data_IF_315489718248
#
_entry.id   IF_315489718248
#
_cell.length_a   1.000
_cell.length_b   1.000
_cell.length_c   1.000
_cell.angle_alpha   90.00
_cell.angle_beta   90.00
_cell.angle_gamma   90.00
#
_symmetry.space_group_name_H-M   'P 1'
#
loop_
_entity.id
_entity.type
_entity.pdbx_description
1 polymer ?
#
# COMPACT_ATOMS: atom_id res chain seq x y z
N UNK A 1 17.30 11.56 3.90
CA UNK A 1 16.16 12.01 3.56
C UNK A 1 16.35 13.42 4.51
N UNK A 2 17.08 13.30 5.72
CA UNK A 2 17.05 14.80 6.56
C UNK A 2 17.93 15.51 6.03
N UNK A 3 19.46 14.74 5.64
CA UNK A 3 20.61 14.99 5.13
C UNK A 3 20.44 15.65 3.89
N UNK A 4 19.75 15.50 2.81
CA UNK A 4 19.88 15.54 1.52
C UNK A 4 18.27 17.52 1.92
N UNK A 5 17.83 17.29 3.01
CA UNK A 5 17.27 18.78 2.72
C UNK A 5 15.34 18.59 3.33
N UNK A 6 14.99 17.05 3.02
CA UNK A 6 13.62 16.96 3.72
C UNK A 6 13.87 17.41 5.26
N UNK A 7 12.60 18.25 5.49
CA UNK A 7 11.91 18.35 7.17
C UNK A 7 11.72 16.93 7.60
N UNK A 8 12.22 16.93 9.10
CA UNK A 8 11.36 16.05 10.07
C UNK A 8 10.69 15.36 9.72
N UNK A 9 9.41 16.10 10.08
CA UNK A 9 7.86 15.86 9.69
C UNK A 9 7.80 15.13 7.90
N UNK A 10 8.12 15.73 6.95
CA UNK A 10 8.69 15.07 5.13
C UNK A 10 9.15 13.79 5.68
N UNK A 11 10.22 13.74 5.54
CA UNK A 11 11.21 12.39 6.13
C UNK A 11 10.27 11.14 6.72
N UNK A 12 9.84 11.44 7.97
CA UNK A 12 9.12 10.69 8.67
C UNK A 12 7.88 9.94 8.16
N UNK A 13 7.19 11.37 7.57
CA UNK A 13 5.91 10.42 6.70
C UNK A 13 5.80 9.40 5.41
N UNK A 14 7.06 10.30 4.46
CA UNK A 14 7.89 9.17 3.70
C UNK A 14 8.14 8.21 4.52
N UNK A 15 8.68 7.60 5.24
CA UNK A 15 8.86 6.36 6.18
C UNK A 15 7.91 5.78 6.43
N UNK A 16 6.74 6.11 7.33
CA UNK A 16 5.73 5.60 7.25
C UNK A 16 4.64 5.12 6.22
N UNK A 17 4.91 6.08 5.18
CA UNK A 17 4.36 5.38 3.76
C UNK A 17 4.61 4.02 3.15
N UNK A 18 5.57 4.40 3.11
CA UNK A 18 7.06 3.37 2.21
C UNK A 18 6.65 2.14 3.09
N UNK A 19 6.94 2.27 4.65
CA UNK A 19 7.07 0.96 5.83
C UNK A 19 5.40 0.51 5.74
N UNK A 20 4.40 1.22 5.43
CA UNK A 20 2.74 1.02 5.90
C UNK A 20 2.63 -0.07 4.31
N UNK A 21 3.26 0.50 3.25
CA UNK A 21 3.29 -0.47 1.56
C UNK A 21 3.73 -1.62 2.21
N UNK A 22 4.73 -1.98 2.91
CA UNK A 22 5.25 -3.66 3.24
C UNK A 22 4.73 -4.53 3.58
N UNK A 23 3.43 -3.82 4.03
CA UNK A 23 2.18 -5.21 4.45
C UNK A 23 1.07 -5.10 3.12
N UNK A 24 1.59 -4.53 2.20
CA UNK A 24 0.52 -4.42 1.03
C UNK A 24 1.26 -5.56 -0.14
N UNK A 25 2.85 -5.57 0.20
CA UNK A 25 3.66 -6.00 -0.98
C UNK A 25 3.66 -7.88 -0.95
N UNK A 26 3.85 -8.59 -2.14
CA UNK A 26 4.08 -10.01 -2.55
C UNK A 26 5.68 -9.63 -1.84
N UNK A 27 6.02 -11.34 -1.54
CA UNK A 27 5.43 -12.24 -0.94
C UNK A 27 5.25 -12.57 -0.13
N UNK A 28 5.55 -11.45 1.08
CA UNK A 28 5.61 -11.62 2.45
C UNK A 28 4.49 -10.58 2.85
N UNK A 29 3.76 -9.79 2.46
CA UNK A 29 2.41 -8.85 2.90
C UNK A 29 2.21 -8.80 4.21
N UNK A 30 1.24 -8.48 5.02
CA UNK A 30 0.92 -8.59 6.32
C UNK A 30 0.39 -9.51 6.85
N UNK A 31 0.75 -10.14 8.22
CA UNK A 31 -0.16 -11.22 8.42
C UNK A 31 -1.52 -11.52 7.92
N UNK A 32 -1.93 -10.60 8.01
CA UNK A 32 -3.11 -10.46 7.42
C UNK A 32 -3.60 -11.22 5.80
N UNK A 33 -2.99 -11.14 4.96
CA UNK A 33 -3.28 -11.52 4.07
C UNK A 33 -2.96 -13.19 4.26
N UNK A 34 -2.23 -14.20 4.93
CA UNK A 34 -2.41 -15.04 5.14
C UNK A 34 -3.95 -15.97 6.03
N UNK A 35 -4.29 -14.78 6.84
CA UNK A 35 -5.37 -15.20 7.70
C UNK A 35 -6.31 -14.48 6.55
N UNK A 36 -6.59 -14.07 5.39
CA UNK A 36 -7.06 -13.50 4.39
C UNK A 36 -7.42 -15.03 3.59
N UNK A 37 -6.26 -15.69 3.04
CA UNK A 37 -5.98 -16.90 2.77
C UNK A 37 -7.34 -18.16 3.10
N UNK A 38 -6.73 -18.09 4.86
CA UNK A 38 -7.34 -19.11 5.50
C UNK A 38 -9.06 -18.70 5.54
N UNK A 39 -9.72 -17.46 5.45
CA UNK A 39 -11.04 -17.28 5.50
C UNK A 39 -11.98 -17.02 4.28
N UNK A 40 -10.86 -17.27 3.41
CA UNK A 40 -11.68 -17.50 1.58
C UNK A 40 -11.07 -18.95 1.34
N UNK A 41 -10.05 -19.93 1.85
CA UNK A 41 -10.19 -21.10 1.67
C UNK A 41 -9.30 -20.89 0.32
N UNK A 42 -8.23 -20.07 0.28
CA UNK A 42 -7.85 -20.09 -0.99
C UNK A 42 -5.95 -20.28 -1.21
N UNK A 43 -5.12 -20.99 -1.80
CA UNK A 43 -3.84 -20.91 -1.82
C UNK A 43 -3.22 -19.33 -1.51
N UNK A 44 -2.20 -19.22 -0.73
CA UNK A 44 -1.86 -17.87 -0.39
C UNK A 44 -1.28 -17.04 -1.81
N UNK A 45 -0.95 -17.58 -2.43
CA UNK A 45 -0.63 -17.25 -3.86
C UNK A 45 -0.91 -16.70 -4.62
N UNK A 46 -2.30 -17.07 -4.47
CA UNK A 46 -3.39 -16.62 -5.49
C UNK A 46 -3.90 -14.96 -4.68
N UNK A 47 -3.52 -14.42 -3.37
CA UNK A 47 -3.79 -13.22 -2.24
C UNK A 47 -2.54 -12.34 -2.96
N UNK A 48 -1.36 -13.38 -2.80
CA UNK A 48 -0.17 -12.63 -2.94
C UNK A 48 -0.18 -12.31 -4.67
N UNK A 49 -0.49 -12.47 -5.61
CA UNK A 49 -0.65 -12.37 -7.57
C UNK A 49 -1.69 -11.37 -7.58
N UNK A 50 -2.77 -11.48 -6.74
CA UNK A 50 -3.61 -10.08 -6.55
C UNK A 50 -3.61 -8.65 -6.10
N UNK A 51 -2.61 -9.34 -4.54
CA UNK A 51 -1.66 -7.71 -4.32
C UNK A 51 -0.79 -7.12 -5.18
N UNK A 52 -0.22 -8.18 -6.39
CA UNK A 52 1.25 -7.73 -6.76
C UNK A 52 0.99 -6.24 -7.52
N UNK A 53 -0.01 -5.92 -8.51
CA UNK A 53 -0.45 -5.01 -9.36
C UNK A 53 -0.86 -3.82 -8.62
N UNK A 54 -1.80 -4.11 -7.49
CA UNK A 54 -2.30 -2.76 -6.76
C UNK A 54 -0.56 -2.26 -5.73
N UNK A 55 -0.02 -3.06 -5.58
CA UNK A 55 1.59 -2.70 -4.34
C UNK A 55 2.58 -2.35 -5.41
N UNK A 56 2.32 -2.94 -7.16
CA UNK A 56 3.66 -2.11 -7.63
C UNK A 56 2.77 -0.58 -8.39
N UNK A 57 1.93 -0.87 -8.17
CA UNK A 57 0.81 1.08 -8.66
C UNK A 57 0.80 1.99 -7.09
N UNK A 58 1.35 1.48 -6.20
CA UNK A 58 1.20 1.51 -4.78
C UNK A 58 2.52 2.16 -4.72
N UNK A 59 3.60 1.99 -4.85
CA UNK A 59 5.33 2.12 -5.13
C UNK A 59 5.38 3.20 -5.92
N UNK A 60 5.03 2.81 -6.73
CA UNK A 60 5.15 3.40 -8.25
C UNK A 60 4.24 5.08 -8.04
N UNK A 61 3.14 5.00 -7.29
CA UNK A 61 2.79 6.12 -7.06
C UNK A 61 3.39 6.77 -5.69
N UNK A 62 4.03 6.23 -4.81
CA UNK A 62 4.75 7.05 -3.82
C UNK A 62 5.78 7.29 -4.23
N UNK A 63 6.50 6.27 -5.39
CA UNK A 63 8.11 7.15 -6.04
C UNK A 63 7.97 8.18 -6.62
N UNK A 64 6.98 8.52 -7.13
CA UNK A 64 6.56 9.50 -8.32
C UNK A 64 6.22 11.06 -7.38
N UNK A 65 5.40 10.80 -6.19
CA UNK A 65 5.17 12.04 -5.20
C UNK A 65 6.31 12.25 -4.65
N UNK A 66 7.40 11.23 -4.68
CA UNK A 66 8.49 11.73 -3.65
C UNK A 66 9.18 12.92 -5.10
N UNK A 67 9.58 11.76 -6.00
CA UNK A 67 10.16 12.25 -6.95
C UNK A 67 9.57 13.91 -7.97
N UNK A 68 8.50 14.48 -8.00
CA UNK A 68 8.04 15.10 -8.09
C UNK A 68 8.22 16.45 -7.19
N UNK A 69 7.80 16.26 -6.03
CA UNK A 69 7.99 17.06 -4.82
C UNK A 69 9.60 17.23 -4.49
N UNK A 70 10.24 16.51 -4.48
CA UNK A 70 12.05 16.82 -4.95
C UNK A 70 12.37 17.80 -5.86
N UNK A 71 11.57 17.15 -6.76
CA UNK A 71 12.38 18.73 -8.14
C UNK A 71 11.47 19.91 -7.92
N UNK A 72 10.01 19.84 -7.53
CA UNK A 72 9.53 21.09 -6.95
C UNK A 72 10.38 22.03 -6.21
N UNK A 73 10.70 20.96 -5.08
CA UNK A 73 11.80 21.79 -4.07
C UNK A 73 12.80 21.95 -4.14
N UNK A 74 13.37 21.62 -4.88
CA UNK A 74 15.10 21.73 -5.39
C UNK A 74 15.29 20.92 -4.66
N UNK A 75 15.14 19.66 -4.08
CA UNK A 75 15.93 18.98 -3.10
C UNK A 75 16.94 18.08 -3.47
N UNK A 76 18.58 18.21 -3.59
CA UNK A 76 19.21 17.54 -4.63
C UNK A 76 19.20 16.46 -4.15
N UNK A 77 20.01 15.72 -5.18
CA UNK A 77 21.14 14.55 -4.59
C UNK A 77 22.04 14.59 -3.72
N UNK A 78 22.12 13.47 -3.21
CA UNK A 78 23.41 12.96 -1.91
C UNK A 78 24.52 13.37 -2.84
N UNK A 79 25.80 14.09 -2.39
CA UNK A 79 27.03 14.45 -3.28
C UNK A 79 27.89 12.75 -3.36
N UNK A 80 28.71 13.00 -4.11
CA UNK A 80 29.57 11.56 -4.68
C UNK A 80 29.97 10.80 -3.31
N UNK A 81 30.78 11.81 -2.56
CA UNK A 81 31.73 11.41 -1.33
C UNK A 81 30.55 10.77 -0.09
N UNK A 82 29.74 11.86 0.03
CA UNK A 82 28.13 10.83 0.74
C UNK A 82 27.90 9.35 0.67
N UNK A 83 27.61 9.27 -0.92
CA UNK A 83 27.41 8.46 -1.50
C UNK A 83 28.28 6.74 -1.41
N UNK A 84 29.46 7.66 -1.34
CA UNK A 84 31.03 6.44 -1.54
C UNK A 84 31.26 5.95 -0.06
N UNK A 85 30.87 6.72 1.21
CA UNK A 85 30.70 6.03 2.20
C UNK A 85 29.62 5.51 3.10
N UNK A 86 28.65 5.33 2.06
CA UNK A 86 27.64 4.29 2.56
C UNK A 86 28.15 2.82 2.08
N UNK A 87 27.91 2.14 3.26
CA UNK A 87 28.51 0.89 3.21
C UNK A 87 27.58 0.41 2.05
N UNK A 88 28.62 -0.67 1.62
CA UNK A 88 28.12 -1.70 0.35
C UNK A 88 27.42 -2.58 0.73
N UNK A 89 26.12 -3.13 0.09
CA UNK A 89 25.37 -3.48 0.07
C UNK A 89 25.27 -5.32 -0.50
N UNK A 90 25.96 -5.52 -0.99
CA UNK A 90 26.59 -6.69 -1.75
C UNK A 90 27.16 -7.46 -1.00
N UNK A 91 27.30 -7.58 0.33
CA UNK A 91 28.02 -8.51 1.28
C UNK A 91 26.98 -8.98 2.00
N UNK A 92 26.07 -8.50 1.95
CA UNK A 92 24.49 -8.66 2.91
C UNK A 92 23.36 -9.14 1.97
N UNK A 93 23.68 -9.61 0.58
CA UNK A 93 22.85 -10.01 -0.42
C UNK A 93 22.29 -11.43 -0.45
N UNK A 94 23.23 -12.36 0.77
CA UNK A 94 23.15 -13.87 1.46
C UNK A 94 21.64 -13.38 2.54
N UNK A 95 21.25 -12.28 3.12
CA UNK A 95 20.19 -12.26 4.08
C UNK A 95 18.86 -12.39 2.66
N UNK A 96 19.26 -11.86 1.41
CA UNK A 96 18.15 -12.01 0.48
C UNK A 96 17.53 -13.61 0.33
N UNK A 97 18.37 -14.72 0.73
CA UNK A 97 18.43 -16.02 0.72
C UNK A 97 16.95 -16.51 1.21
N UNK A 98 16.64 -16.33 2.60
CA UNK A 98 15.40 -16.69 3.25
C UNK A 98 14.32 -16.24 2.32
N UNK A 99 14.24 -14.66 2.47
CA UNK A 99 13.11 -14.26 1.14
C UNK A 99 12.81 -15.11 -0.03
N UNK A 100 13.81 -15.19 -0.49
CA UNK A 100 14.20 -15.86 -2.29
C UNK A 100 13.52 -17.30 -2.44
N UNK A 101 14.14 -18.37 -0.95
CA UNK A 101 13.82 -19.49 -0.72
C UNK A 101 12.18 -19.31 -0.96
N UNK A 102 11.42 -18.62 0.60
CA UNK A 102 10.25 -18.93 0.81
C UNK A 102 9.14 -18.22 -0.24
N UNK A 103 9.96 -17.59 -1.30
CA UNK A 103 8.73 -17.39 -2.06
C UNK A 103 8.81 -17.95 -3.75
N UNK A 104 10.26 -19.12 -3.52
CA UNK A 104 10.33 -20.05 -4.89
C UNK A 104 9.63 -21.77 -3.86
N UNK A 105 9.16 -21.89 -2.91
CA UNK A 105 8.20 -22.60 -2.48
C UNK A 105 6.46 -22.32 -2.27
N UNK A 106 6.54 -21.19 -2.27
CA UNK A 106 5.29 -20.57 -2.41
C UNK A 106 5.06 -20.96 -4.37
N UNK A 107 5.36 -20.48 -5.27
CA UNK A 107 5.97 -20.84 -6.40
C UNK A 107 5.04 -22.01 -6.95
N UNK A 108 5.71 -22.69 -5.85
CA UNK A 108 6.01 -24.17 -6.41
C UNK A 108 4.58 -24.74 -5.98
N UNK A 109 3.76 -24.10 -5.12
CA UNK A 109 2.34 -24.47 -4.45
C UNK A 109 2.61 -25.31 -2.80
N UNK A 110 3.91 -25.15 -2.61
CA UNK A 110 3.90 -25.33 -1.21
C UNK A 110 2.86 -24.14 -0.12
N UNK A 111 2.69 -25.16 1.21
CA UNK A 111 1.78 -24.00 1.79
C UNK A 111 2.21 -22.80 2.40
N UNK A 112 1.67 -21.85 2.77
CA UNK A 112 2.59 -20.96 3.17
C UNK A 112 3.29 -21.11 4.76
N UNK A 113 2.74 -22.17 5.46
CA UNK A 113 3.30 -22.29 6.87
C UNK A 113 4.58 -23.01 6.40
N UNK A 114 4.67 -24.08 5.45
CA UNK A 114 5.81 -24.60 5.19
C UNK A 114 7.12 -23.71 4.80
N UNK A 115 7.06 -22.98 3.61
CA UNK A 115 7.47 -22.18 3.20
C UNK A 115 8.00 -21.17 4.13
N UNK A 116 7.03 -20.54 5.31
CA UNK A 116 7.19 -19.94 6.21
C UNK A 116 8.37 -20.59 7.12
N UNK A 117 8.54 -21.83 7.45
CA UNK A 117 9.38 -23.07 8.15
C UNK A 117 10.45 -22.84 7.61
N UNK A 118 10.68 -23.47 6.40
CA UNK A 118 11.64 -23.34 5.76
C UNK A 118 12.72 -22.29 5.60
N UNK A 119 11.56 -20.83 5.26
CA UNK A 119 12.73 -19.70 4.91
C UNK A 119 13.27 -19.36 6.42
N UNK A 120 12.74 -19.74 7.65
CA UNK A 120 12.83 -19.61 9.20
C UNK A 120 14.49 -20.23 8.99
N UNK A 121 14.51 -21.38 8.75
CA UNK A 121 15.68 -22.26 8.70
C UNK A 121 16.84 -21.71 7.89
N UNK A 122 16.49 -21.12 6.70
CA UNK A 122 17.36 -20.80 6.08
C UNK A 122 18.12 -19.26 6.35
N UNK A 123 17.05 -18.51 6.82
CA UNK A 123 17.60 -16.90 7.92
C UNK A 123 18.24 -17.39 8.69
N UNK A 124 18.11 -18.63 9.83
CA UNK A 124 19.13 -18.82 10.52
C UNK A 124 20.38 -19.45 10.17
N UNK A 125 20.78 -20.08 9.31
CA UNK A 125 21.87 -20.82 8.72
C UNK A 125 22.44 -19.44 7.98
N UNK A 126 21.77 -18.63 7.36
CA UNK A 126 22.47 -18.10 6.31
C UNK A 126 22.81 -16.54 7.55
N UNK A 127 22.44 -16.58 8.47
CA UNK A 127 23.20 -15.64 9.84
C UNK A 127 24.74 -16.04 9.91
N UNK A 128 24.94 -17.56 9.92
CA UNK A 128 26.07 -18.06 10.35
C UNK A 128 27.13 -17.99 9.10
N UNK A 129 26.74 -17.77 7.90
CA UNK A 129 27.35 -17.87 6.90
C UNK A 129 28.48 -16.18 6.81
N UNK A 130 28.36 -15.49 7.32
CA UNK A 130 28.96 -14.17 7.34
C UNK A 130 29.57 -14.06 8.96
N UNK A 131 30.46 -13.87 9.30
CA UNK A 131 31.42 -13.70 10.74
C UNK A 131 31.00 -12.86 11.42
N UNK A 132 30.30 -11.44 11.33
CA UNK A 132 29.94 -10.36 11.65
C UNK A 132 28.57 -10.66 12.35
N UNK A 133 27.66 -11.44 11.48
CA UNK A 133 26.30 -11.80 11.92
C UNK A 133 26.35 -13.23 12.50
N UNK A 134 27.02 -13.19 13.23
CA UNK A 134 26.74 -14.70 13.96
C UNK A 134 26.19 -15.20 14.99
N UNK A 135 25.22 -15.64 15.04
CA UNK A 135 24.33 -15.72 16.78
C UNK A 135 25.68 -16.34 18.28
N UNK A 136 25.57 -15.19 18.64
CA UNK A 136 26.10 -15.85 20.09
C UNK A 136 25.41 -16.62 21.34
N UNK A 137 25.91 -17.47 22.44
CA UNK A 137 24.65 -18.23 22.60
C UNK A 137 24.08 -17.18 24.09
N UNK A 138 24.24 -16.02 24.00
CA UNK A 138 23.63 -14.96 24.60
C UNK A 138 22.39 -14.49 23.46
N UNK A 139 22.26 -14.08 22.34
CA UNK A 139 21.48 -13.90 21.53
C UNK A 139 20.91 -14.89 21.07
N UNK A 140 21.38 -15.81 21.01
CA UNK A 140 20.25 -17.58 20.96
C UNK A 140 19.47 -17.61 21.78
N UNK A 141 19.51 -17.28 23.25
CA UNK A 141 18.82 -17.43 24.55
C UNK A 141 17.77 -16.12 24.32
N UNK A 142 17.91 -14.91 23.50
CA UNK A 142 17.21 -13.46 23.77
C UNK A 142 16.36 -13.97 22.38
N UNK A 143 16.88 -14.90 21.29
CA UNK A 143 15.69 -15.22 20.35
C UNK A 143 14.78 -15.72 20.79
N UNK A 144 14.94 -17.11 21.55
CA UNK A 144 13.93 -18.09 21.71
C UNK A 144 12.89 -16.64 22.71
N UNK A 145 12.90 -16.45 23.78
CA UNK A 145 12.01 -15.15 24.09
C UNK A 145 11.19 -14.38 23.80
N UNK A 146 12.07 -13.43 22.77
CA UNK A 146 11.35 -13.04 21.24
C UNK A 146 10.56 -13.76 20.79
N UNK A 147 11.14 -14.76 20.55
CA UNK A 147 9.93 -15.53 19.53
C UNK A 147 8.93 -15.71 20.03
N UNK A 148 8.79 -16.50 21.95
CA UNK A 148 7.98 -16.00 22.91
C UNK A 148 7.07 -15.45 22.78
N UNK A 149 7.49 -13.96 22.69
CA UNK A 149 7.17 -12.87 22.81
C UNK A 149 5.65 -12.48 21.54
N UNK A 150 7.07 -12.58 20.80
CA UNK A 150 6.28 -12.13 19.15
C UNK A 150 4.68 -13.35 19.25
N UNK A 151 5.16 -14.51 19.35
CA UNK A 151 4.30 -15.96 18.94
C UNK A 151 2.70 -15.36 20.04
N UNK A 152 2.71 -14.51 21.29
CA UNK A 152 1.86 -14.63 22.37
C UNK A 152 1.02 -13.10 21.79
N UNK A 153 2.01 -12.39 21.22
CA UNK A 153 1.13 -11.37 20.77
C UNK A 153 0.77 -11.02 19.84
N UNK A 154 0.77 -12.57 18.85
CA UNK A 154 -0.10 -12.21 17.61
C UNK A 154 -1.52 -13.60 18.20
N UNK A 155 -1.15 -14.48 19.16
CA UNK A 155 -1.71 -15.61 19.31
C UNK A 155 -3.05 -14.91 20.12
N UNK A 156 -2.70 -14.05 21.24
CA UNK A 156 -3.88 -13.19 21.90
C UNK A 156 -4.92 -12.79 21.17
N UNK A 157 -4.36 -11.46 20.35
CA UNK A 157 -5.26 -11.11 19.63
C UNK A 157 -6.45 -12.20 18.98
N UNK A 158 -5.60 -13.12 18.14
CA UNK A 158 -6.55 -14.23 17.03
C UNK A 158 -7.53 -15.07 17.90
N UNK A 159 -6.90 -15.05 18.88
CA UNK A 159 -8.41 -16.13 19.75
C UNK A 159 -9.11 -15.36 20.16
N UNK A 160 -9.01 -13.91 20.99
CA UNK A 160 -9.93 -13.47 21.03
C UNK A 160 -10.86 -12.67 20.14
N UNK A 161 -10.46 -12.75 18.61
CA UNK A 161 -11.28 -12.00 17.37
C UNK A 161 -11.68 -13.48 16.86
N UNK A 162 -11.07 -14.68 17.13
CA UNK A 162 -12.13 -15.43 16.86
C UNK A 162 -13.62 -15.67 17.86
N UNK A 163 -13.66 -15.42 18.85
CA UNK A 163 -14.40 -15.57 19.36
C UNK A 163 -15.39 -14.36 19.32
N UNK A 164 -14.43 -12.78 18.74
CA UNK A 164 -16.07 -11.85 18.57
C UNK A 164 -16.28 -12.42 16.84
N UNK A 165 -16.02 -12.99 16.49
CA UNK A 165 -16.20 -13.79 14.58
C UNK A 165 -17.56 -14.27 15.17
N UNK A 166 -17.53 -15.29 15.83
CA UNK A 166 -18.10 -16.58 16.25
C UNK A 166 -19.57 -15.84 17.50
N UNK A 167 -19.15 -14.87 18.06
CA UNK A 167 -21.03 -14.53 18.29
C UNK A 167 -21.13 -13.70 17.70
N UNK A 168 -20.43 -12.52 16.68
CA UNK A 168 -21.20 -11.98 15.40
C UNK A 168 -21.74 -12.67 14.09
N UNK A 169 -21.34 -13.87 14.14
CA UNK A 169 -21.81 -14.79 13.14
C UNK A 169 -23.43 -15.38 13.92
N UNK A 170 -23.39 -15.96 15.21
CA UNK A 170 -24.29 -16.46 15.86
C UNK A 170 -24.94 -15.64 16.26
N UNK A 171 -24.73 -14.11 16.39
CA UNK A 171 -26.05 -13.22 16.57
C UNK A 171 -26.73 -12.17 15.40
N UNK A 172 -26.05 -12.72 14.28
CA UNK A 172 -26.13 -12.08 12.50
C UNK A 172 -25.88 -10.84 12.63
N UNK A 173 -25.33 -10.35 13.48
CA UNK A 173 -24.29 -8.72 13.23
C UNK A 173 -24.45 -8.12 11.87
N UNK A 174 -23.35 -9.11 11.61
CA UNK A 174 -22.73 -9.03 10.32
C UNK A 174 -23.74 -8.69 9.18
N UNK A 175 -24.78 -9.63 9.23
CA UNK A 175 -25.84 -9.34 8.49
C UNK A 175 -26.61 -8.09 8.60
N UNK A 176 -27.34 -7.58 9.75
CA UNK A 176 -27.83 -7.00 10.04
C UNK A 176 -26.99 -5.31 9.97
N UNK A 177 -25.82 -5.45 9.95
CA UNK A 177 -25.01 -4.63 10.03
C UNK A 177 -24.77 -3.73 8.46
N UNK A 178 -24.35 -5.16 7.62
CA UNK A 178 -24.38 -4.59 6.22
C UNK A 178 -25.38 -4.23 5.36
N UNK A 179 -26.61 -4.72 5.48
CA UNK A 179 -28.66 -4.01 5.45
C UNK A 179 -28.16 -2.39 5.95
N UNK A 180 -27.99 -2.43 7.38
CA UNK A 180 -28.01 -0.68 7.44
C UNK A 180 -27.06 0.10 7.03
N UNK A 181 -26.21 -0.72 6.72
CA UNK A 181 -24.67 0.32 5.91
C UNK A 181 -25.20 0.38 4.58
N UNK A 182 -25.81 -0.40 3.95
CA UNK A 182 -26.32 -0.16 2.83
C UNK A 182 -27.49 0.64 2.81
N UNK A 183 -28.64 0.82 3.62
CA UNK A 183 -29.72 1.65 3.59
C UNK A 183 -29.09 2.63 3.96
N UNK A 184 -28.45 3.05 4.87
CA UNK A 184 -27.88 4.68 5.23
C UNK A 184 -26.93 5.07 4.18
N UNK A 185 -26.63 4.00 3.49
CA UNK A 185 -25.44 4.93 1.80
C UNK A 185 -26.76 5.11 0.79
N UNK A 186 -28.15 4.98 0.82
CA UNK A 186 -29.14 5.19 -0.35
C UNK A 186 -28.69 4.23 -1.24
N UNK A 187 -28.42 2.71 -1.29
CA UNK A 187 -28.30 1.58 -2.15
C UNK A 187 -27.18 1.60 -2.61
N UNK A 188 -25.95 3.15 -2.87
CA UNK A 188 -25.08 2.95 -3.81
C UNK A 188 -24.05 2.14 -3.18
N UNK A 189 -23.61 2.32 -4.15
CA UNK A 189 -22.22 1.59 -3.84
C UNK A 189 -20.76 2.32 -3.41
N UNK A 190 -21.08 3.46 -4.12
CA UNK A 190 -20.09 4.50 -3.52
C UNK A 190 -20.26 4.95 -2.22
N UNK A 191 -21.44 5.57 -2.31
CA UNK A 191 -21.61 5.89 -0.69
C UNK A 191 -21.16 4.68 0.44
N UNK A 192 -21.62 3.31 -0.17
CA UNK A 192 -21.47 2.08 1.49
C UNK A 192 -19.97 2.04 1.30
N UNK A 193 -18.85 1.92 0.14
CA UNK A 193 -17.79 2.04 0.23
C UNK A 193 -17.27 3.58 0.93
N UNK A 194 -17.61 4.46 1.29
CA UNK A 194 -17.30 5.44 2.01
C UNK A 194 -17.21 5.16 3.53
N UNK A 195 -18.57 4.74 3.65
CA UNK A 195 -18.85 4.30 5.37
C UNK A 195 -17.71 3.26 5.90
N UNK A 196 -17.56 2.32 4.87
CA UNK A 196 -16.92 0.99 5.02
C UNK A 196 -15.55 1.97 5.38
N UNK A 197 -14.64 2.89 4.47
CA UNK A 197 -13.61 3.31 4.52
C UNK A 197 -13.45 4.07 6.04
N UNK A 198 -14.86 4.49 6.62
CA UNK A 198 -14.28 5.40 8.03
C UNK A 198 -14.61 4.42 8.96
N UNK A 199 -15.11 3.48 8.52
CA UNK A 199 -15.31 2.46 9.38
C UNK A 199 -13.98 1.35 9.99
N UNK A 200 -13.51 1.05 8.73
CA UNK A 200 -11.90 0.86 8.46
C UNK A 200 -10.70 1.24 9.03
N UNK A 201 -11.29 3.07 8.74
CA UNK A 201 -10.04 3.97 9.53
C UNK A 201 -10.60 4.04 11.37
N UNK A 202 -11.47 3.75 11.64
CA UNK A 202 -11.77 3.31 13.21
C UNK A 202 -11.42 2.08 14.04
N UNK A 203 -11.75 1.34 12.89
CA UNK A 203 -11.40 0.03 13.52
C UNK A 203 -9.55 -0.30 13.29
N UNK A 204 -8.91 0.84 13.17
CA UNK A 204 -7.53 1.06 13.01
C UNK A 204 -6.82 1.27 14.43
N UNK A 205 -7.96 1.89 14.86
CA UNK A 205 -7.53 2.66 16.03
C UNK A 205 -7.26 1.81 17.33
N UNK A 206 -6.08 1.96 17.33
CA UNK A 206 -5.32 0.83 18.73
C UNK A 206 -5.27 -0.77 17.83
N UNK A 207 -5.92 -0.97 17.22
CA UNK A 207 -5.92 -2.45 17.35
C UNK A 207 -4.35 -2.76 16.05
N UNK A 208 -3.83 -4.18 16.15
CA UNK A 208 -2.64 -4.37 15.20
C UNK A 208 -3.83 -4.76 14.08
N UNK A 209 -3.14 -4.53 12.91
CA UNK A 209 -3.55 -4.61 11.58
C UNK A 209 -4.70 -6.12 11.20
N UNK A 210 -3.73 -6.52 11.64
CA UNK A 210 -4.64 -8.28 11.61
C UNK A 210 -5.82 -8.17 12.38
N UNK A 211 -6.17 -7.47 13.61
CA UNK A 211 -7.14 -7.40 14.53
C UNK A 211 -8.30 -6.71 13.41
N UNK A 212 -8.04 -5.51 12.88
CA UNK A 212 -8.66 -4.47 12.56
C UNK A 212 -9.14 -5.15 11.17
N UNK A 213 -8.54 -5.93 10.84
CA UNK A 213 -9.02 -6.97 9.42
C UNK A 213 -10.16 -7.49 9.49
N UNK A 214 -9.74 -8.35 10.58
CA UNK A 214 -10.83 -9.63 10.46
C UNK A 214 -12.12 -8.94 11.12
N UNK A 215 -12.15 -7.84 11.82
CA UNK A 215 -13.57 -7.56 12.19
C UNK A 215 -13.90 -6.72 11.40
N UNK A 216 -13.23 -5.93 10.27
CA UNK A 216 -13.91 -5.14 9.07
C UNK A 216 -14.28 -6.11 8.64
N UNK A 217 -13.59 -7.71 8.23
CA UNK A 217 -13.78 -8.28 7.02
C UNK A 217 -15.20 -8.78 7.65
N UNK A 218 -15.58 -9.47 8.96
CA UNK A 218 -16.87 -9.89 9.61
C UNK A 218 -17.63 -8.93 9.30
N UNK A 219 -17.62 -7.29 9.50
CA UNK A 219 -18.51 -6.20 9.10
C UNK A 219 -18.98 -5.91 8.04
N UNK A 220 -17.73 -5.34 6.96
CA UNK A 220 -17.92 -5.27 6.01
C UNK A 220 -17.90 -5.71 4.35
N UNK A 221 -17.35 -7.05 4.53
CA UNK A 221 -17.53 -8.01 3.43
C UNK A 221 -18.74 -8.04 2.82
N UNK A 222 -19.54 -8.71 3.88
CA UNK A 222 -21.15 -9.01 3.55
C UNK A 222 -21.84 -7.88 2.87
N UNK A 223 -21.50 -6.31 2.72
CA UNK A 223 -21.53 -5.52 2.51
C UNK A 223 -21.43 -5.05 0.87
N UNK A 224 -20.21 -5.28 0.66
CA UNK A 224 -19.66 -5.14 -0.46
C UNK A 224 -20.23 -6.27 -1.44
N UNK A 225 -20.16 -7.24 -0.84
CA UNK A 225 -20.58 -8.58 -1.69
C UNK A 225 -22.10 -8.49 -2.23
N UNK A 226 -22.41 -7.78 -1.10
CA UNK A 226 -24.35 -7.41 -1.66
C UNK A 226 -24.69 -6.42 -2.68
N UNK A 227 -23.24 -5.80 -2.79
CA UNK A 227 -23.32 -4.49 -3.75
C UNK A 227 -22.83 -4.92 -5.28
N UNK A 228 -22.37 -6.42 -5.35
CA UNK A 228 -22.24 -6.67 -6.24
C UNK A 228 -20.32 -6.53 -6.37
N UNK A 229 -19.30 -6.87 -5.60
CA UNK A 229 -18.13 -6.82 -5.40
C UNK A 229 -17.90 -7.84 -5.24
N UNK A 230 -16.65 -8.88 -6.17
CA UNK A 230 -16.05 -9.78 -6.25
C UNK A 230 -15.33 -10.32 -4.16
N UNK A 231 -15.49 -11.06 -4.33
CA UNK A 231 -15.45 -12.00 -2.71
C UNK A 231 -13.51 -11.18 -2.18
N UNK A 232 -12.93 -11.71 -3.05
CA UNK A 232 -11.35 -11.14 -2.99
C UNK A 232 -11.25 -10.02 -3.47
N UNK A 233 -11.75 -9.36 -4.02
CA UNK A 233 -11.98 -8.01 -4.27
C UNK A 233 -12.33 -6.48 -2.97
N UNK A 234 -13.51 -7.48 -2.43
CA UNK A 234 -14.35 -6.78 -1.00
C UNK A 234 -12.91 -7.26 0.55
N UNK A 235 -12.51 -8.29 0.68
CA UNK A 235 -11.28 -8.90 1.28
C UNK A 235 -10.28 -7.66 1.14
N UNK A 236 -9.79 -7.89 0.15
CA UNK A 236 -8.49 -6.67 -0.37
C UNK A 236 -9.02 -5.59 0.17
N UNK A 237 -10.21 -4.95 -0.37
CA UNK A 237 -10.69 -3.67 -0.25
C UNK A 237 -10.47 -3.34 1.23
N UNK A 238 -11.19 -4.27 2.26
CA UNK A 238 -11.62 -3.83 3.66
C UNK A 238 -9.86 -4.24 3.82
N UNK A 239 -9.05 -4.54 3.97
CA UNK A 239 -7.61 -4.97 4.08
C UNK A 239 -6.78 -3.79 3.53
N UNK A 240 -6.85 -2.94 2.89
CA UNK A 240 -6.08 -2.10 2.51
C UNK A 240 -6.63 -1.18 3.40
N UNK A 241 -7.87 -0.48 3.45
CA UNK A 241 -8.02 0.62 4.32
C UNK A 241 -7.58 0.15 5.77
N UNK A 242 -7.35 -1.18 6.41
CA UNK A 242 -7.38 -1.53 7.52
C UNK A 242 -5.91 -0.86 7.41
N UNK A 243 -4.81 -1.35 6.67
CA UNK A 243 -3.65 -0.69 6.37
C UNK A 243 -3.31 0.51 6.00
N UNK A 244 -4.32 1.11 5.77
CA UNK A 244 -3.96 2.81 5.57
C UNK A 244 -4.82 3.60 6.60
N UNK A 245 -5.24 3.06 7.42
CA UNK A 245 -5.64 3.85 9.11
C UNK A 245 -4.11 3.96 9.55
N UNK A 246 -3.53 2.96 9.39
CA UNK A 246 -2.05 3.55 10.60
C UNK A 246 -1.04 4.58 9.64
N UNK A 247 -1.58 4.87 8.68
CA UNK A 247 -0.90 6.41 8.38
C UNK A 247 -2.06 7.50 8.35
N UNK A 248 -3.40 7.28 8.83
CA UNK A 248 -4.43 8.34 9.00
C UNK A 248 -4.80 8.80 10.20
N UNK A 249 -4.70 9.97 10.24
CA UNK A 249 -5.32 11.01 11.22
C UNK A 249 -7.22 11.04 12.00
N UNK A 250 -6.98 10.40 12.74
CA UNK A 250 -6.31 10.38 14.06
C UNK A 250 -5.86 9.05 14.61
N UNK A 251 -5.49 8.49 14.18
CA UNK A 251 -4.69 7.13 14.22
C UNK A 251 -3.70 6.86 13.96
N UNK A 252 -3.17 7.29 12.98
CA UNK A 252 -1.85 7.47 12.11
C UNK A 252 -0.24 6.82 13.04
N UNK A 253 -0.88 5.85 13.28
CA UNK A 253 0.11 4.83 14.39
C UNK A 253 1.54 4.62 13.73
N UNK A 254 1.15 4.46 12.35
CA UNK A 254 2.77 4.35 11.22
C UNK A 254 3.37 5.29 11.67
N UNK A 255 3.06 6.51 11.57
CA UNK A 255 3.03 8.30 11.45
C UNK A 255 3.36 8.55 12.73
N UNK A 256 3.37 8.26 13.78
CA UNK A 256 3.87 8.69 15.07
C UNK A 256 4.82 7.82 15.35
N UNK A 257 5.30 6.85 14.96
CA UNK A 257 6.65 5.87 15.31
C UNK A 257 7.18 6.51 14.57
N UNK A 258 6.77 6.95 13.45
CA UNK A 258 8.48 7.34 12.31
C UNK A 258 8.32 9.13 12.81
N UNK A 259 7.39 9.74 13.03
CA UNK A 259 7.71 10.74 13.55
C UNK A 259 9.14 10.30 14.91
N UNK A 260 8.92 9.84 15.89
CA UNK A 260 9.97 9.40 16.47
C UNK A 260 11.20 9.08 15.98
N UNK A 261 11.55 8.45 15.12
CA UNK A 261 12.64 8.46 14.41
C UNK A 261 12.90 9.26 13.83
N UNK A 262 12.28 10.55 13.20
CA UNK A 262 12.89 11.35 12.68
C UNK A 262 12.79 12.63 13.35
N UNK A 263 12.64 12.85 14.50
CA UNK A 263 12.68 13.91 15.88
C UNK A 263 11.86 14.78 15.48
N UNK A 264 10.20 14.48 15.27
CA UNK A 264 9.63 15.37 14.47
C UNK A 264 8.49 15.10 15.46
N UNK A 265 7.61 16.40 15.06
CA UNK A 265 6.49 16.11 15.25
C UNK A 265 4.88 15.03 15.03
N UNK A 266 4.58 14.32 15.78
CA UNK A 266 3.98 12.78 15.44
C UNK A 266 2.50 13.27 14.94
N UNK A 267 1.74 14.28 15.23
CA UNK A 267 0.73 15.04 14.55
C UNK A 267 0.64 15.58 13.21
N UNK A 268 1.84 16.32 13.05
CA UNK A 268 2.22 17.24 11.30
C UNK A 268 2.63 15.99 10.53
N UNK A 269 3.38 15.15 11.46
CA UNK A 269 3.92 14.03 9.66
C UNK A 269 2.93 13.37 10.24
N UNK A 270 1.99 12.94 10.40
CA UNK A 270 0.02 11.81 10.38
C UNK A 270 -0.37 12.83 9.39
N UNK A 271 -0.47 13.96 9.35
CA UNK A 271 -1.16 14.99 8.35
C UNK A 271 -0.79 14.93 6.86
N UNK A 272 0.66 15.07 7.18
CA UNK A 272 1.35 15.05 5.97
C UNK A 272 1.15 14.11 5.14
N UNK A 273 1.88 12.58 6.18
CA UNK A 273 1.50 11.81 5.52
C UNK A 273 0.26 10.90 4.92
N UNK A 274 -0.94 11.60 5.40
CA UNK A 274 -2.63 11.42 4.78
C UNK A 274 -2.46 12.14 3.84
N UNK A 275 -1.93 13.80 3.94
CA UNK A 275 -2.52 14.17 2.21
C UNK A 275 -1.23 13.38 1.76
N UNK A 276 -0.31 12.88 1.59
CA UNK A 276 0.70 12.07 0.25
C UNK A 276 0.02 10.54 0.10
N UNK A 277 -0.65 9.95 1.05
CA UNK A 277 -1.39 9.08 0.75
C UNK A 277 -2.35 8.78 0.28
N UNK A 278 -2.74 10.48 -0.35
CA UNK A 278 -4.79 9.87 -0.87
C UNK A 278 -4.36 9.68 -2.12
N UNK A 279 -3.65 9.49 -2.70
CA UNK A 279 -2.96 8.53 -4.15
C UNK A 279 -3.34 6.87 -3.96
N UNK A 280 -2.65 6.56 -3.05
CA UNK A 280 -2.61 5.15 -2.54
C UNK A 280 -4.08 4.46 -2.02
N UNK A 281 -5.29 5.86 -1.84
CA UNK A 281 -6.61 5.74 -1.24
C UNK A 281 -7.42 5.56 -2.99
N UNK A 282 -7.03 5.53 -3.63
CA UNK A 282 -7.32 5.34 -5.00
C UNK A 282 -7.68 4.03 -5.35
N UNK A 283 -6.33 3.37 -5.12
CA UNK A 283 -5.97 1.80 -5.60
C UNK A 283 -7.06 0.92 -5.32
N UNK A 284 -7.77 1.19 -4.34
CA UNK A 284 -8.72 0.37 -3.74
C UNK A 284 -10.09 0.24 -4.63
N UNK A 285 -10.64 1.04 -4.76
CA UNK A 285 -11.26 1.74 -5.61
C UNK A 285 -10.87 1.35 -7.13
N UNK A 286 -10.25 1.68 -7.54
CA UNK A 286 -9.63 0.84 -9.22
C UNK A 286 -9.70 -1.07 -9.13
N UNK A 287 -9.26 -1.42 -8.40
CA UNK A 287 -9.58 -2.95 -8.12
C UNK A 287 -10.74 -3.03 -7.92
N UNK A 288 -11.76 -2.47 -7.62
CA UNK A 288 -12.93 -2.83 -6.85
C UNK A 288 -14.01 -2.81 -7.54
N UNK A 289 -13.60 -1.98 -8.74
CA UNK A 289 -14.92 -1.42 -10.13
C UNK A 289 -13.92 -2.50 -11.22
N UNK A 290 -12.65 -2.85 -11.47
CA UNK A 290 -11.97 -3.98 -12.05
C UNK A 290 -11.40 -4.90 -11.82
N UNK A 291 -12.00 -5.87 -11.74
CA UNK A 291 -11.05 -7.11 -11.17
C UNK A 291 -10.32 -7.84 -12.23
N UNK A 292 -9.86 -6.83 -13.53
CA UNK A 292 -8.56 -7.19 -14.24
C UNK A 292 -7.12 -7.38 -13.56
N UNK A 293 -7.24 -6.21 -12.76
CA UNK A 293 -6.41 -5.92 -11.86
C UNK A 293 -5.91 -6.60 -10.97
N UNK A 294 -6.64 -7.32 -10.60
CA UNK A 294 -6.64 -8.88 -9.46
C UNK A 294 -6.18 -9.86 -10.38
N UNK A 295 -6.15 -9.61 -11.65
CA UNK A 295 -5.21 -11.00 -12.48
C UNK A 295 -6.69 -11.59 -12.96
N UNK A 296 -7.49 -11.20 -13.19
CA UNK A 296 -8.66 -11.71 -13.80
C UNK A 296 -8.98 -11.26 -15.54
N UNK A 297 -9.11 -12.62 -16.17
CA UNK A 297 -9.28 -12.31 -17.97
C UNK A 297 -7.79 -12.40 -18.43
N UNK A 298 -7.78 -12.39 -19.51
CA UNK A 298 -6.87 -12.34 -20.43
C UNK A 298 -5.51 -11.62 -20.01
N UNK A 299 -4.18 -12.26 -20.24
CA UNK A 299 -2.83 -11.34 -19.94
C UNK A 299 -2.93 -9.75 -20.42
N UNK A 300 -3.36 -9.78 -21.98
CA UNK A 300 -2.79 -8.63 -22.42
C UNK A 300 -4.10 -7.51 -21.68
N UNK A 301 -5.58 -7.76 -21.82
CA UNK A 301 -6.08 -7.22 -21.32
C UNK A 301 -5.77 -6.44 -19.36
N UNK A 302 -5.21 -7.61 -18.70
CA UNK A 302 -4.75 -7.18 -17.07
C UNK A 302 -3.00 -6.16 -17.68
N UNK A 303 -2.60 -6.68 -18.45
CA UNK A 303 -1.23 -5.47 -18.62
C UNK A 303 -1.95 -3.92 -19.50
N UNK A 304 -2.97 -3.90 -20.01
CA UNK A 304 -3.48 -2.76 -20.73
C UNK A 304 -4.24 -1.74 -19.23
N UNK A 305 -5.02 -3.00 -18.11
CA UNK A 305 -5.71 -2.24 -17.22
C UNK A 305 -4.52 -2.00 -16.07
N UNK A 306 -3.54 -2.13 -15.88
CA UNK A 306 -1.94 -1.87 -14.87
C UNK A 306 -1.89 -0.84 -15.64
N UNK A 307 -1.52 -0.21 -17.00
CA UNK A 307 -0.71 0.23 -17.76
C UNK A 307 -2.02 1.74 -17.16
N UNK A 308 -3.04 1.52 -17.43
CA UNK A 308 -4.18 2.46 -16.93
C UNK A 308 -3.68 3.60 -15.57
N UNK A 309 -3.87 2.21 -14.76
CA UNK A 309 -3.76 2.37 -13.29
C UNK A 309 -2.43 3.10 -13.00
N UNK A 310 -1.18 2.79 -13.75
CA UNK A 310 0.18 3.51 -13.92
C UNK A 310 -0.04 4.82 -14.25
N UNK A 311 -0.97 5.06 -15.11
CA UNK A 311 -1.03 6.50 -15.80
C UNK A 311 -2.48 7.35 -15.00
N UNK A 312 -3.36 6.73 -14.58
CA UNK A 312 -3.93 7.52 -13.49
C UNK A 312 -3.05 7.56 -12.34
N UNK A 313 -2.42 6.90 -11.74
CA UNK A 313 -1.66 7.21 -10.49
C UNK A 313 -0.70 8.30 -10.28
N UNK A 314 -0.36 8.09 -11.44
CA UNK A 314 0.88 9.38 -12.26
C UNK A 314 0.20 10.87 -12.20
N UNK A 315 -0.92 10.86 -12.78
CA UNK A 315 -2.13 12.26 -12.96
C UNK A 315 -2.74 12.75 -12.07
N UNK A 316 -2.96 11.84 -10.82
CA UNK A 316 -3.16 12.06 -9.34
C UNK A 316 -2.05 12.45 -8.97
N UNK A 317 -0.44 12.13 -8.85
CA UNK A 317 0.49 12.15 -8.21
C UNK A 317 1.14 13.53 -8.47
N UNK A 318 0.48 14.38 -10.11
CA UNK A 318 0.98 15.36 -10.29
C UNK A 318 -0.08 16.42 -10.04
N UNK A 319 -1.93 15.99 -10.00
CA UNK A 319 -2.39 16.78 -9.34
C UNK A 319 -1.95 17.24 -7.98
N UNK A 320 -2.00 16.36 -7.04
CA UNK A 320 -0.94 16.69 -5.78
C UNK A 320 0.42 17.74 -5.74
N UNK A 321 0.96 17.40 -6.31
CA UNK A 321 1.97 17.82 -6.61
C UNK A 321 2.21 19.09 -6.75
N UNK A 322 1.13 19.55 -8.07
CA UNK A 322 1.11 20.57 -8.75
C UNK A 322 2.51 20.99 -9.63
N UNK A 323 3.26 19.62 -10.26
CA UNK A 323 4.32 19.30 -10.57
C UNK A 323 4.65 18.76 -11.99
N UNK A 324 5.32 18.77 -12.72
CA UNK A 324 6.02 17.90 -13.59
C UNK A 324 6.72 18.06 -14.62
N UNK A 325 7.38 19.07 -15.11
CA UNK A 325 8.06 19.59 -16.13
C UNK A 325 8.56 21.39 -16.01
N UNK A 326 7.79 21.57 -14.92
CA UNK A 326 7.40 23.01 -14.48
C UNK A 326 5.84 22.95 -13.83
N UNK A 327 5.95 24.20 -13.01
CA UNK A 327 4.82 24.67 -11.89
C UNK A 327 3.38 24.35 -12.90
N UNK A 328 2.33 23.53 -12.61
CA UNK A 328 1.22 23.34 -13.51
C UNK A 328 0.26 24.45 -12.56
N UNK A 329 -0.63 25.04 -13.66
CA UNK A 329 -1.91 25.41 -13.39
C UNK A 329 -3.13 25.25 -12.73
N UNK A 330 -3.44 25.74 -12.16
CA UNK A 330 -5.12 25.06 -11.21
C UNK A 330 -5.77 24.23 -12.08
N UNK A 331 -5.83 24.75 -13.35
CA UNK A 331 -6.78 24.46 -14.46
C UNK A 331 -6.32 23.00 -15.03
N UNK A 332 -4.74 23.04 -15.53
CA UNK A 332 -4.20 21.46 -15.74
C UNK A 332 -4.21 20.92 -14.65
N UNK A 333 -4.41 21.03 -13.34
CA UNK A 333 -4.15 19.77 -11.75
C UNK A 333 -5.74 19.79 -11.88
N UNK A 334 -6.61 20.55 -12.15
CA UNK A 334 -7.88 19.74 -12.20
C UNK A 334 -8.28 18.68 -13.17
N UNK A 335 -7.52 19.13 -14.63
CA UNK A 335 -8.07 17.83 -15.50
C UNK A 335 -7.66 16.66 -15.43
N UNK A 336 -5.92 16.85 -14.58
CA UNK A 336 -5.19 15.74 -14.04
C UNK A 336 -5.92 15.04 -13.22
N UNK A 337 -6.40 15.54 -12.86
CA UNK A 337 -6.93 15.26 -11.47
C UNK A 337 -8.33 14.24 -11.52
N UNK A 338 -9.54 14.95 -12.51
CA UNK A 338 -10.88 14.35 -13.22
C UNK A 338 -9.91 13.55 -13.88
N UNK A 339 -9.29 13.16 -15.34
CA UNK A 339 -8.44 11.97 -15.54
C UNK A 339 -8.06 11.01 -14.96
N UNK A 340 -7.77 11.14 -13.99
CA UNK A 340 -7.56 10.24 -13.10
C UNK A 340 -8.87 9.38 -12.21
N UNK A 341 -9.51 9.95 -11.67
CA UNK A 341 -10.56 9.63 -11.33
C UNK A 341 -11.44 8.67 -12.08
N UNK A 342 -11.70 9.63 -13.62
CA UNK A 342 -12.37 8.72 -14.21
C UNK A 342 -11.97 7.76 -14.52
N UNK A 343 -10.27 7.84 -14.97
CA UNK A 343 -9.66 6.00 -15.14
C UNK A 343 -10.08 5.32 -13.63
N UNK A 344 -9.53 5.33 -12.56
CA UNK A 344 -9.81 4.99 -11.63
C UNK A 344 -11.43 4.36 -11.47
N UNK A 345 -12.56 5.30 -11.34
CA UNK A 345 -13.94 4.61 -10.79
C UNK A 345 -14.72 4.34 -12.71
N UNK A 346 -13.89 4.12 -13.74
CA UNK A 346 -14.42 3.60 -14.99
C UNK A 346 -13.96 2.14 -15.12
N UNK A 347 -14.55 0.99 -15.57
CA UNK A 347 -14.24 -0.10 -15.91
C UNK A 347 -13.14 0.09 -16.83
N UNK A 348 -11.99 -0.80 -16.95
CA UNK A 348 -10.64 -1.08 -18.26
C UNK A 348 -11.97 -0.87 -19.61
N UNK A 349 -11.46 -0.37 -20.95
CA UNK A 349 -12.27 -0.53 -22.13
C UNK A 349 -13.23 0.17 -22.01
N UNK A 350 -13.91 1.09 -21.28
CA UNK A 350 -15.20 2.05 -21.66
C UNK A 350 -14.65 3.14 -22.18
N UNK A 351 -15.92 3.66 -22.95
CA UNK A 351 -15.32 4.97 -23.63
C UNK A 351 -14.96 6.07 -22.68
N UNK A 352 -15.07 6.46 -21.77
CA UNK A 352 -14.87 7.41 -20.58
C UNK A 352 -13.44 7.04 -19.92
N UNK A 353 -13.01 5.92 -19.86
CA UNK A 353 -11.86 5.23 -19.50
C UNK A 353 -10.76 5.55 -20.67
N UNK A 354 -11.34 5.35 -22.02
CA UNK A 354 -9.65 5.23 -22.99
C UNK A 354 -10.12 7.00 -23.14
N UNK A 355 -10.71 7.99 -23.35
CA UNK A 355 -10.46 9.43 -23.37
C UNK A 355 -10.25 9.80 -22.52
N UNK A 356 -9.87 9.38 -21.09
CA UNK A 356 -9.05 9.57 -20.14
C UNK A 356 -8.08 9.09 -20.04
N UNK A 357 -7.83 8.02 -20.18
CA UNK A 357 -6.16 7.81 -20.77
C UNK A 357 -5.76 8.87 -21.97
N UNK A 358 -6.30 8.94 -22.81
CA UNK A 358 -5.67 9.92 -23.88
C UNK A 358 -5.66 11.09 -23.26
N UNK A 359 -6.61 11.74 -22.24
CA UNK A 359 -6.45 12.89 -21.86
C UNK A 359 -5.11 12.92 -20.77
N UNK A 360 -5.06 12.42 -20.20
CA UNK A 360 -3.76 12.05 -19.18
C UNK A 360 -2.51 12.04 -19.49
N UNK A 361 -2.74 11.06 -20.92
CA UNK A 361 -1.20 10.88 -21.71
C UNK A 361 -0.93 12.17 -22.58
N UNK A 362 -2.05 12.76 -23.05
CA UNK A 362 -2.11 13.72 -24.03
C UNK A 362 -1.31 15.35 -23.40
N UNK A 363 -2.12 15.14 -22.25
CA UNK A 363 -1.28 16.53 -20.95
C UNK A 363 -0.32 16.35 -20.93
N UNK A 364 0.11 14.82 -20.53
CA UNK A 364 1.46 14.70 -19.87
C UNK A 364 2.57 15.07 -20.74
N UNK A 365 2.42 14.63 -22.49
CA UNK A 365 2.99 15.07 -23.57
C UNK A 365 3.30 16.58 -23.38
N UNK A 366 2.27 17.22 -23.90
CA UNK A 366 2.07 18.41 -23.68
C UNK A 366 3.05 19.04 -22.81
N UNK A 367 2.74 18.80 -21.41
CA UNK A 367 3.79 19.38 -20.29
C UNK A 367 4.99 19.47 -20.63
N UNK A 368 5.69 17.92 -20.68
CA UNK A 368 6.94 17.31 -20.73
C UNK A 368 7.46 18.23 -22.28
N UNK A 369 7.26 18.14 -23.33
CA UNK A 369 7.68 18.97 -24.65
C UNK A 369 7.20 20.16 -24.90
N UNK A 370 6.24 20.53 -24.82
CA UNK A 370 6.17 21.83 -25.14
C UNK A 370 6.79 23.00 -23.83
N UNK A 371 6.35 22.71 -22.68
CA UNK A 371 6.69 23.60 -21.88
C UNK A 371 8.22 23.81 -21.22
N UNK A 372 8.77 22.57 -21.42
CA UNK A 372 10.22 22.93 -21.18
C UNK A 372 10.88 23.57 -22.16
N UNK A 373 10.48 23.90 -23.03
CA UNK A 373 10.99 24.75 -24.61
C UNK A 373 10.54 25.74 -24.13
N UNK A 374 8.95 26.13 -24.05
CA UNK A 374 9.04 27.49 -23.01
C UNK A 374 9.43 28.17 -22.04
N UNK A 375 9.77 27.68 -21.14
CA UNK A 375 10.92 27.99 -19.88
C UNK A 375 11.96 28.39 -20.31
N UNK A 376 12.75 27.42 -21.10
CA UNK A 376 13.94 27.21 -21.52
C UNK A 376 14.16 28.53 -22.36
N UNK A 377 12.98 28.77 -23.10
CA UNK A 377 13.45 30.50 -24.29
C UNK A 377 13.13 31.81 -23.12
N UNK A 378 11.92 31.55 -22.31
CA UNK A 378 11.52 32.70 -21.24
C UNK A 378 12.89 32.87 -20.70
N UNK A 379 13.72 31.82 -20.06
CA UNK A 379 14.66 32.22 -19.59
C UNK A 379 16.03 33.40 -19.33
N UNK A 380 16.12 33.62 -20.74
CA UNK A 380 17.16 33.77 -21.54
C UNK A 380 18.49 33.58 -21.39
N UNK A 381 19.65 34.38 -22.45
CA UNK A 381 20.52 33.24 -22.35
C UNK A 381 21.32 34.02 -21.02
N UNK A 382 21.90 33.18 -20.00
CA UNK A 382 22.89 33.45 -18.56
C UNK A 382 24.12 34.13 -19.01
#
# INVERSE_FOLDING_TARGET
MKKTGYSPEYAGAHEAIASTGGQLMPPVMGIAAFVMAELLQVPYIRIALAGLIPALAYYFALFMIVDLRARRTGIGSLGTDELAATEPVLPRLHLFLAPVVLVALLIQGYSATYAALVGTVVAFVAAFLRWGSRPTLRSLGAMVEDVGKQAAQVAIPITAIGIIIAVAIQSNLAIKFSTRLIDISGGTLLGAMIFIIIGCIIMGMGLPTVAAYIIGAVLFVPALRKLGIPELASHMFVMYYCVLSMITPPVALASYAAAGLAKANAMRTGWIAFRMSFVLFLIPFAFAFDDALLWTGPLWWVLLAFGSLIVGTVAWAVTLEGYLAGVISWAERGLFGLASLTIIFAPTGTLWWSLATALAVGLGIWCCAFRGTLLSRAAGPR
#
